data_IF_196084050377
#
_entry.id   IF_196084050377
#
_cell.length_a   1.000
_cell.length_b   1.000
_cell.length_c   1.000
_cell.angle_alpha   90.00
_cell.angle_beta   90.00
_cell.angle_gamma   90.00
#
_symmetry.space_group_name_H-M   'P 1'
#
loop_
_entity.id
_entity.type
_entity.pdbx_description
1 polymer ?
#
# COMPACT_ATOMS: atom_id res chain seq x y z
N UNK A 1 21.34 4.27 -19.63
CA UNK A 1 20.69 5.70 -20.13
C UNK A 1 19.13 5.46 -20.03
N UNK A 2 18.22 5.76 -19.05
CA UNK A 2 17.04 4.57 -19.66
C UNK A 2 15.77 6.14 -19.95
N UNK A 3 15.68 5.57 -20.96
CA UNK A 3 14.77 6.46 -21.85
C UNK A 3 12.86 5.97 -21.98
N UNK A 4 12.24 7.18 -21.07
CA UNK A 4 10.58 6.53 -20.60
C UNK A 4 10.96 6.48 -19.25
N UNK A 5 10.57 7.41 -18.34
CA UNK A 5 9.32 7.09 -17.68
C UNK A 5 8.40 8.27 -17.51
N UNK A 6 8.97 9.44 -17.82
CA UNK A 6 9.13 11.03 -17.20
C UNK A 6 7.48 11.16 -16.50
N UNK A 7 6.40 11.03 -16.83
CA UNK A 7 5.50 11.20 -16.48
C UNK A 7 4.96 9.93 -15.60
N UNK A 8 4.96 9.03 -15.93
CA UNK A 8 4.53 7.72 -15.33
C UNK A 8 5.33 7.52 -14.44
N UNK A 9 6.74 7.94 -13.85
CA UNK A 9 7.57 7.53 -12.36
C UNK A 9 7.15 8.42 -11.85
N UNK A 10 7.03 10.12 -11.87
CA UNK A 10 6.06 10.70 -11.32
C UNK A 10 4.59 10.31 -10.54
N UNK A 11 3.72 9.90 -10.94
CA UNK A 11 2.74 9.67 -10.83
C UNK A 11 2.40 7.83 -10.19
N UNK A 12 3.34 7.13 -10.13
CA UNK A 12 4.00 5.98 -10.36
C UNK A 12 3.03 5.37 -8.72
N UNK A 13 4.30 6.28 -7.68
CA UNK A 13 3.83 6.00 -6.27
C UNK A 13 2.34 6.57 -5.81
N UNK A 14 1.69 7.80 -6.50
CA UNK A 14 0.49 8.34 -6.07
C UNK A 14 -0.86 7.22 -6.80
N UNK A 15 -0.05 6.30 -7.96
CA UNK A 15 -1.05 5.50 -8.52
C UNK A 15 -1.56 4.01 -7.22
N UNK A 16 -0.11 3.62 -6.28
CA UNK A 16 -0.30 2.90 -5.62
C UNK A 16 -1.55 3.06 -4.29
N UNK A 17 -2.03 4.04 -4.21
CA UNK A 17 -2.86 4.58 -3.37
C UNK A 17 -4.44 4.75 -4.16
N UNK A 18 -4.33 3.63 -4.15
CA UNK A 18 -6.07 2.86 -5.16
C UNK A 18 -6.96 2.48 -3.69
N UNK A 19 -8.18 2.66 -3.58
CA UNK A 19 -8.76 1.39 -2.97
C UNK A 19 -10.03 0.62 -3.42
N UNK A 20 -10.33 -0.56 -3.43
CA UNK A 20 -11.60 -1.22 -3.54
C UNK A 20 -12.75 -0.30 -3.59
N UNK A 21 -13.66 -0.47 -4.83
CA UNK A 21 -15.09 -0.20 -4.07
C UNK A 21 -16.02 -1.69 -3.86
N UNK A 22 -15.86 -2.21 -4.57
CA UNK A 22 -16.67 -3.67 -4.68
C UNK A 22 -15.52 -4.71 -3.49
N UNK A 23 -15.42 -4.82 -2.43
CA UNK A 23 -14.82 -5.68 -2.01
C UNK A 23 -15.09 -7.18 -1.72
N UNK A 24 -16.68 -7.46 -2.28
CA UNK A 24 -17.14 -8.51 -2.41
C UNK A 24 -16.18 -10.06 -3.71
N UNK A 25 -15.71 -8.63 -4.47
CA UNK A 25 -15.28 -9.65 -6.01
C UNK A 25 -14.15 -9.80 -5.86
N UNK A 26 -13.74 -10.80 -6.58
CA UNK A 26 -12.79 -11.55 -6.60
C UNK A 26 -10.94 -11.22 -6.70
N UNK A 27 -10.62 -11.98 -6.30
CA UNK A 27 -9.04 -11.92 -7.85
C UNK A 27 -9.02 -12.40 -9.35
N UNK A 28 -8.93 -11.46 -9.81
CA UNK A 28 -8.34 -12.03 -11.12
C UNK A 28 -7.83 -13.05 -11.44
N UNK A 29 -8.14 -13.95 -11.95
CA UNK A 29 -7.64 -15.06 -12.78
C UNK A 29 -6.94 -14.51 -14.08
N UNK A 30 -6.26 -14.56 -14.28
CA UNK A 30 -5.06 -14.51 -15.74
C UNK A 30 -4.54 -15.68 -16.44
N UNK A 31 -4.63 -15.80 -17.50
CA UNK A 31 -4.59 -17.01 -18.48
C UNK A 31 -2.65 -16.91 -18.74
N UNK A 32 -2.28 -18.28 -18.63
CA UNK A 32 -0.52 -18.54 -18.66
C UNK A 32 -0.45 -18.45 -17.12
N UNK A 33 -1.07 -18.71 -16.04
CA UNK A 33 -0.62 -18.60 -14.75
C UNK A 33 -0.03 -17.39 -14.35
N UNK A 34 -0.42 -16.34 -14.86
CA UNK A 34 -0.13 -14.54 -14.85
C UNK A 34 -0.24 -14.23 -13.02
N UNK A 35 0.38 -14.30 -12.26
CA UNK A 35 0.38 -13.47 -11.03
C UNK A 35 0.59 -11.89 -11.33
N UNK A 36 -0.56 -11.30 -10.99
CA UNK A 36 -0.71 -10.03 -10.90
C UNK A 36 -0.51 -9.66 -9.76
N UNK A 37 0.67 -8.48 -9.43
CA UNK A 37 0.90 -8.54 -7.75
C UNK A 37 -0.26 -7.78 -6.98
N UNK A 38 -0.76 -7.75 -6.15
CA UNK A 38 -1.90 -7.27 -4.71
C UNK A 38 -1.43 -5.51 -4.93
N UNK A 39 -0.47 -5.11 -5.34
CA UNK A 39 -0.45 -3.65 -5.72
C UNK A 39 -0.66 -2.98 -6.38
N UNK A 40 -0.77 -4.15 -7.37
CA UNK A 40 -1.95 -3.44 -8.99
C UNK A 40 -3.48 -3.23 -8.70
N UNK A 41 -3.52 -2.39 -9.51
CA UNK A 41 -5.19 -2.13 -9.34
C UNK A 41 -5.87 -3.26 -10.26
N UNK A 42 -4.89 -3.63 -11.11
CA UNK A 42 -5.62 -4.83 -11.90
C UNK A 42 -5.51 -6.31 -11.50
N UNK A 43 -5.30 -6.17 -9.98
CA UNK A 43 -5.03 -7.72 -9.06
C UNK A 43 -6.79 -8.16 -8.76
N UNK A 44 -7.65 -7.02 -9.17
CA UNK A 44 -9.05 -7.33 -8.34
C UNK A 44 -9.68 -7.58 -9.38
N UNK A 45 -11.22 -7.76 -9.09
CA UNK A 45 -12.49 -7.27 -10.54
C UNK A 45 -13.49 -6.64 -9.72
N UNK A 46 -13.75 -5.75 -10.26
CA UNK A 46 -15.16 -5.02 -9.74
C UNK A 46 -14.46 -2.98 -9.89
N UNK A 47 -14.82 -2.41 -9.09
CA UNK A 47 -14.53 -1.02 -9.62
C UNK A 47 -13.20 -0.33 -8.32
N UNK A 48 -12.17 0.32 -9.09
CA UNK A 48 -11.54 1.01 -8.20
C UNK A 48 -11.69 2.47 -8.31
N UNK A 49 -10.83 2.93 -6.51
CA UNK A 49 -11.03 4.21 -6.78
C UNK A 49 -9.84 4.88 -5.92
N UNK A 50 -8.93 6.04 -6.82
CA UNK A 50 -7.70 6.44 -6.21
C UNK A 50 -8.22 7.59 -5.47
N UNK A 51 -6.90 7.85 -4.40
CA UNK A 51 -7.15 8.87 -3.57
C UNK A 51 -7.55 9.91 -4.19
N UNK A 52 -8.54 11.33 -3.56
CA UNK A 52 -9.12 12.58 -4.04
C UNK A 52 -7.82 13.24 -4.22
N UNK A 53 -7.66 14.46 -5.20
CA UNK A 53 -6.99 15.40 -5.02
C UNK A 53 -7.24 16.10 -3.94
N UNK A 54 -8.52 16.23 -3.41
CA UNK A 54 -9.21 16.74 -2.25
C UNK A 54 -8.41 16.74 -1.19
N UNK A 55 -8.01 15.13 -0.78
CA UNK A 55 -7.17 14.51 -0.06
C UNK A 55 -5.86 15.00 0.10
N UNK A 56 -5.52 14.67 -1.01
CA UNK A 56 -3.90 14.73 -2.02
C UNK A 56 -3.54 15.61 -2.51
N UNK A 57 -3.97 17.26 -2.53
CA UNK A 57 -3.26 18.50 -3.76
C UNK A 57 -2.29 17.75 -4.88
N UNK A 58 -2.04 18.06 -5.71
CA UNK A 58 -1.42 17.96 -7.18
C UNK A 58 0.28 18.61 -6.87
N UNK A 59 1.56 17.46 -6.40
CA UNK A 59 2.59 17.83 -6.04
C UNK A 59 2.97 18.19 -4.53
N UNK A 60 1.87 17.65 -3.90
CA UNK A 60 2.00 17.80 -2.22
C UNK A 60 2.59 16.19 -1.44
N UNK A 61 2.84 14.94 -2.50
CA UNK A 61 2.91 14.06 -2.36
C UNK A 61 4.32 14.15 -2.21
N UNK A 62 5.34 14.24 -1.54
CA UNK A 62 6.37 14.06 -1.36
C UNK A 62 7.28 12.75 -1.83
N UNK A 63 8.28 12.69 -2.49
CA UNK A 63 8.73 11.00 -2.34
C UNK A 63 9.05 10.45 -1.48
N UNK A 64 9.19 9.13 -1.35
CA UNK A 64 9.97 8.54 0.16
C UNK A 64 10.61 7.56 -1.06
N UNK A 65 11.77 7.75 -0.53
CA UNK A 65 13.83 7.09 -1.49
C UNK A 65 13.09 5.71 -1.13
N UNK A 66 12.53 5.30 -0.12
CA UNK A 66 12.85 3.25 0.33
C UNK A 66 12.07 2.27 -0.94
N UNK A 67 11.83 2.91 -1.89
CA UNK A 67 11.09 2.10 -2.51
C UNK A 67 11.35 2.41 -4.15
N UNK A 68 11.33 1.56 -4.63
CA UNK A 68 12.23 1.00 -6.32
C UNK A 68 11.49 0.29 -7.17
N UNK A 69 10.99 0.31 -8.37
CA UNK A 69 10.56 -0.42 -8.97
C UNK A 69 11.41 -1.53 -9.42
N UNK A 70 11.30 -2.95 -9.39
CA UNK A 70 12.32 -3.85 -10.12
C UNK A 70 11.73 -4.62 -11.62
N UNK A 71 12.56 -4.72 -12.22
CA UNK A 71 12.19 -5.90 -13.05
C UNK A 71 13.67 -6.73 -12.84
N UNK A 72 12.93 -7.91 -12.77
CA UNK A 72 13.60 -9.43 -12.18
C UNK A 72 13.49 -9.99 -13.80
N UNK A 73 14.26 -10.22 -14.45
CA UNK A 73 14.33 -11.06 -15.84
C UNK A 73 15.11 -12.38 -15.37
N UNK A 74 14.19 -13.78 -14.88
CA UNK A 74 14.42 -14.89 -14.86
C UNK A 74 13.93 -15.83 -15.95
N UNK A 75 14.46 -16.17 -17.09
CA UNK A 75 14.36 -16.49 -18.37
C UNK A 75 13.21 -16.04 -19.17
N UNK A 76 12.58 -16.56 -19.70
CA UNK A 76 11.29 -15.66 -20.33
C UNK A 76 10.07 -14.73 -19.51
N UNK A 77 9.74 -14.84 -18.35
CA UNK A 77 9.44 -14.54 -17.23
C UNK A 77 9.96 -13.38 -16.86
N UNK A 78 9.03 -12.09 -16.95
CA UNK A 78 9.19 -10.51 -16.56
C UNK A 78 8.62 -10.19 -15.00
N UNK A 79 9.39 -10.71 -13.97
CA UNK A 79 8.72 -10.12 -12.55
C UNK A 79 8.78 -9.00 -12.28
N UNK A 80 7.10 -7.92 -12.44
CA UNK A 80 7.46 -7.20 -12.17
C UNK A 80 7.22 -6.95 -10.13
N UNK A 81 8.18 -6.69 -9.63
CA UNK A 81 8.13 -6.43 -8.17
C UNK A 81 8.85 -4.93 -7.56
N UNK A 82 7.56 -4.89 -6.37
CA UNK A 82 8.05 -3.74 -5.82
C UNK A 82 8.88 -3.98 -4.57
N UNK A 83 10.74 -3.35 -5.19
CA UNK A 83 11.19 -3.50 -3.85
C UNK A 83 10.98 -2.14 -2.62
N UNK A 84 10.77 -2.55 -1.92
CA UNK A 84 10.64 -1.58 -0.49
C UNK A 84 11.37 -2.08 0.82
N UNK A 85 11.24 -0.90 2.05
CA UNK A 85 11.61 -1.09 3.45
C UNK A 85 9.43 -0.87 3.83
N UNK A 86 10.31 -2.04 5.06
CA UNK A 86 8.44 -2.61 5.53
C UNK A 86 8.33 -1.55 7.01
N UNK A 87 7.29 -1.19 7.64
CA UNK A 87 7.47 -0.75 8.51
C UNK A 87 6.68 -1.35 9.41
N UNK A 88 6.49 -1.38 10.96
CA UNK A 88 5.64 -1.84 11.90
C UNK A 88 5.19 -0.57 12.86
N UNK A 89 3.44 -0.69 12.90
CA UNK A 89 2.76 0.10 13.38
C UNK A 89 3.27 -0.09 14.97
N UNK A 90 3.20 1.27 15.71
CA UNK A 90 3.24 1.56 17.13
C UNK A 90 2.51 2.47 17.97
N UNK A 91 2.40 2.03 19.04
CA UNK A 91 1.58 2.89 19.97
C UNK A 91 -0.07 3.00 19.71
N UNK A 92 -0.69 2.41 18.46
CA UNK A 92 -1.79 2.84 17.74
C UNK A 92 -2.78 1.44 17.51
N UNK A 93 -3.89 1.63 17.79
CA UNK A 93 -4.72 0.54 18.11
C UNK A 93 -6.14 1.32 16.50
N UNK A 94 -6.91 0.33 16.13
CA UNK A 94 -8.33 1.01 15.65
C UNK A 94 -9.45 1.36 16.49
N UNK A 95 -9.89 2.32 16.04
CA UNK A 95 -11.08 3.27 16.53
C UNK A 95 -12.18 1.82 16.85
N UNK A 96 -12.59 1.67 18.18
CA UNK A 96 -13.73 0.74 17.65
C UNK A 96 -14.94 1.29 17.70
N UNK A 97 -14.79 2.40 17.17
CA UNK A 97 -16.24 2.97 16.51
C UNK A 97 -16.56 2.16 15.00
N UNK A 98 -17.39 2.46 14.47
CA UNK A 98 -17.65 1.94 13.16
C UNK A 98 -17.07 2.58 12.13
N UNK A 99 -16.55 2.04 11.32
CA UNK A 99 -15.51 2.67 9.89
C UNK A 99 -16.93 3.72 9.61
N UNK A 100 -16.39 4.75 8.68
CA UNK A 100 -17.16 5.82 8.14
C UNK A 100 -16.36 5.65 6.57
N UNK A 101 -17.59 5.51 5.63
CA UNK A 101 -16.78 5.18 4.48
C UNK A 101 -15.99 4.23 4.16
N UNK A 102 -15.86 2.86 5.16
CA UNK A 102 -14.37 2.12 4.99
C UNK A 102 -13.54 2.60 5.64
N UNK A 103 -13.51 4.14 5.88
CA UNK A 103 -12.34 4.38 7.03
C UNK A 103 -12.51 4.02 8.11
N UNK A 104 -11.22 2.98 8.69
CA UNK A 104 -10.62 3.35 10.02
C UNK A 104 -9.95 3.83 10.48
N UNK A 105 -10.60 4.42 11.92
CA UNK A 105 -9.50 5.23 12.31
C UNK A 105 -8.28 4.61 13.23
N UNK A 106 -7.12 5.57 13.17
CA UNK A 106 -6.32 4.66 14.08
C UNK A 106 -6.12 6.06 15.23
N UNK A 107 -6.07 4.91 16.66
CA UNK A 107 -5.69 6.18 17.95
C UNK A 107 -4.47 5.68 18.03
N UNK A 108 -3.86 6.77 19.23
CA UNK A 108 -3.09 6.54 19.90
C UNK A 108 -3.47 7.06 21.44
N UNK A 109 -3.69 6.78 22.56
CA UNK A 109 -4.27 6.82 23.60
C UNK A 109 -5.61 7.50 23.34
N UNK A 110 -6.11 8.30 22.58
CA UNK A 110 -7.14 9.44 22.77
C UNK A 110 -6.99 10.58 21.54
N UNK A 111 -6.27 10.37 20.78
CA UNK A 111 -5.68 11.16 19.87
C UNK A 111 -6.24 10.84 18.34
N UNK A 112 -6.57 10.51 17.52
CA UNK A 112 -6.36 10.11 16.08
C UNK A 112 -5.19 10.55 15.25
N UNK A 113 -4.69 9.57 15.08
CA UNK A 113 -3.52 9.57 14.32
C UNK A 113 -3.03 9.31 12.83
N UNK A 114 -4.52 9.00 12.36
CA UNK A 114 -4.72 8.72 10.51
C UNK A 114 -5.78 7.50 10.90
N UNK A 115 -5.52 6.99 9.72
CA UNK A 115 -6.56 6.04 9.59
C UNK A 115 -6.37 4.71 8.15
N UNK A 116 -6.94 4.16 7.93
CA UNK A 116 -6.89 3.00 7.05
C UNK A 116 -8.06 2.51 6.04
N UNK A 117 -8.10 2.39 5.16
CA UNK A 117 -8.82 1.89 4.13
C UNK A 117 -8.71 0.46 3.38
N UNK A 118 -9.21 -0.50 4.48
CA UNK A 118 -8.97 -1.79 4.15
C UNK A 118 -9.21 -2.37 2.45
N UNK A 119 -8.47 -3.63 1.87
CA UNK A 119 -9.06 -3.95 0.93
C UNK A 119 -9.91 -5.67 1.16
N UNK A 120 -9.61 -5.97 2.45
CA UNK A 120 -10.68 -6.68 3.02
C UNK A 120 -11.66 -6.55 4.18
N UNK A 121 -12.71 -7.32 3.90
CA UNK A 121 -13.46 -6.99 4.99
C UNK A 121 -13.48 -7.31 6.40
N UNK A 122 -12.80 -8.52 6.64
CA UNK A 122 -12.39 -8.73 8.22
C UNK A 122 -10.95 -7.90 8.70
N UNK A 123 -11.15 -6.93 8.66
CA UNK A 123 -9.83 -6.28 8.97
C UNK A 123 -9.63 -6.26 10.16
N UNK A 124 -7.82 -6.95 10.62
CA UNK A 124 -7.40 -6.50 11.72
C UNK A 124 -5.88 -5.80 11.67
N UNK A 125 -5.41 -5.07 12.11
CA UNK A 125 -3.88 -4.04 12.46
C UNK A 125 -3.12 -4.91 12.99
N UNK A 126 -3.29 -6.04 14.11
CA UNK A 126 -2.35 -6.81 14.86
C UNK A 126 -0.87 -7.29 14.07
N UNK A 127 -1.69 -8.08 12.85
CA UNK A 127 -0.20 -8.78 12.09
C UNK A 127 -0.06 -7.93 11.42
N UNK A 128 -0.54 -6.83 10.67
CA UNK A 128 -0.60 -5.74 9.16
C UNK A 128 1.11 -5.16 9.48
N UNK A 129 1.44 -4.76 8.65
CA UNK A 129 2.68 -4.10 8.23
C UNK A 129 2.35 -2.52 7.52
N UNK A 130 2.97 -2.00 7.38
CA UNK A 130 3.19 -0.57 6.72
C UNK A 130 4.21 -0.65 5.37
N UNK A 131 3.45 -0.37 4.15
CA UNK A 131 5.34 0.59 3.36
C UNK A 131 4.60 2.01 3.05
N UNK A 132 5.84 2.85 3.27
CA UNK A 132 5.82 4.40 3.01
C UNK A 132 5.70 4.51 1.08
N UNK A 133 4.37 5.35 0.79
CA UNK A 133 4.60 5.41 -0.24
C UNK A 133 4.97 6.71 -0.47
N UNK A 134 4.69 8.11 0.37
CA UNK A 134 5.09 9.34 0.30
C UNK A 134 4.58 10.19 1.83
N UNK A 135 4.99 11.06 1.97
CA UNK A 135 4.66 11.93 2.55
C UNK A 135 4.00 13.37 2.29
N UNK A 136 3.32 14.41 3.00
CA UNK A 136 2.28 15.39 3.26
C UNK A 136 2.88 16.06 4.26
N UNK A 137 3.12 16.82 4.56
CA UNK A 137 3.64 17.87 6.24
C UNK A 137 4.12 16.56 7.16
N UNK A 138 3.63 15.94 8.16
CA UNK A 138 3.69 15.40 9.28
C UNK A 138 2.97 14.17 8.88
N UNK A 139 2.77 13.71 8.03
CA UNK A 139 1.71 12.37 7.88
C UNK A 139 2.25 11.46 6.67
N UNK A 140 2.52 10.36 6.72
CA UNK A 140 2.99 9.24 6.06
C UNK A 140 1.44 8.86 5.07
N UNK A 141 1.54 8.61 4.08
CA UNK A 141 1.11 7.60 3.22
C UNK A 141 1.40 5.87 3.19
N UNK A 142 0.76 5.21 3.19
CA UNK A 142 1.03 4.17 3.15
C UNK A 142 0.09 2.95 2.52
N UNK A 143 0.32 1.57 2.17
CA UNK A 143 -0.17 0.54 1.67
C UNK A 143 0.10 -0.21 2.77
N UNK A 144 -0.78 -0.42 3.48
CA UNK A 144 -1.26 -1.91 4.40
C UNK A 144 -0.74 -3.01 4.09
N UNK A 145 0.15 -3.87 4.81
CA UNK A 145 0.47 -5.21 3.65
C UNK A 145 0.45 -6.25 5.07
N UNK A 146 0.61 -7.39 4.54
CA UNK A 146 0.63 -8.74 5.23
C UNK A 146 1.47 -9.62 4.64
N UNK A 147 2.35 -10.32 5.55
CA UNK A 147 3.29 -11.51 5.10
C UNK A 147 2.83 -12.52 4.23
N UNK A 148 3.20 -13.34 3.47
CA UNK A 148 2.73 -14.10 2.34
C UNK A 148 2.90 -14.97 3.47
N UNK A 149 2.57 -16.47 3.66
CA UNK A 149 2.84 -17.37 4.24
C UNK A 149 4.14 -18.26 3.71
N UNK A 150 4.93 -18.38 4.66
CA UNK A 150 6.38 -19.53 3.82
C UNK A 150 6.79 -18.87 3.04
N UNK A 151 6.58 -17.47 2.74
CA UNK A 151 7.69 -16.66 1.93
C UNK A 151 8.48 -15.93 2.51
N UNK A 152 9.39 -15.50 3.35
CA UNK A 152 10.16 -15.36 3.81
C UNK A 152 10.38 -13.32 3.20
N UNK A 153 10.19 -12.31 3.34
CA UNK A 153 10.12 -11.05 2.74
C UNK A 153 9.79 -10.79 1.50
N UNK A 154 7.98 -11.44 1.66
CA UNK A 154 7.35 -10.88 0.52
C UNK A 154 5.89 -10.62 1.25
N UNK A 155 5.50 -10.05 0.71
CA UNK A 155 4.22 -9.09 1.00
C UNK A 155 3.30 -8.54 0.07
N UNK A 156 2.09 -9.28 0.33
CA UNK A 156 0.81 -8.47 -0.37
C UNK A 156 -0.02 -7.21 0.45
N UNK A 157 -0.47 -6.70 -0.43
CA UNK A 157 -1.29 -5.21 -0.19
C UNK A 157 -2.47 -5.87 0.30
N UNK A 158 -2.87 -5.13 1.40
CA UNK A 158 -4.44 -5.43 2.01
C UNK A 158 -5.13 -4.08 2.23
N UNK A 159 -4.46 -3.51 1.80
CA UNK A 159 -5.00 -1.46 2.20
C UNK A 159 -4.34 -0.35 1.99
N UNK A 160 -4.69 0.28 2.51
CA UNK A 160 -4.51 1.85 2.21
C UNK A 160 -4.33 2.78 3.65
N UNK A 161 -3.82 3.89 3.41
CA UNK A 161 -3.84 4.68 5.20
C UNK A 161 -2.73 5.91 5.09
N UNK A 162 -3.00 6.76 5.80
CA UNK A 162 -2.79 7.90 6.06
C UNK A 162 -2.30 7.42 8.19
N UNK A 163 -1.03 7.91 8.36
CA UNK A 163 -0.77 8.40 9.77
C UNK A 163 0.37 8.78 10.28
N UNK A 164 0.65 9.85 11.00
CA UNK A 164 1.63 10.65 11.77
C UNK A 164 2.74 10.61 11.67
N UNK A 165 3.42 10.72 11.45
CA UNK A 165 4.94 10.64 11.62
C UNK A 165 4.93 10.37 12.81
N UNK A 166 6.34 9.18 13.82
CA UNK A 166 6.55 8.49 14.78
C UNK A 166 5.69 7.50 15.18
N UNK A 167 4.22 7.18 14.73
CA UNK A 167 3.74 5.92 14.74
C UNK A 167 4.04 4.66 13.78
N UNK A 168 5.10 5.02 12.93
CA UNK A 168 5.78 4.04 12.32
C UNK A 168 7.09 3.56 12.51
N UNK A 169 7.70 2.43 12.94
CA UNK A 169 9.31 1.86 12.81
C UNK A 169 9.76 1.19 11.59
N UNK A 170 10.79 1.79 10.95
CA UNK A 170 11.26 0.93 9.71
C UNK A 170 11.82 -0.26 10.53
N UNK A 171 11.29 -1.38 9.97
CA UNK A 171 12.53 -2.45 9.62
C UNK A 171 13.35 -2.81 8.96
N UNK A 172 14.40 -3.47 8.98
CA UNK A 172 15.60 -3.98 8.46
C UNK A 172 15.51 -4.67 7.51
N UNK A 173 16.39 -4.52 5.94
CA UNK A 173 16.40 -5.40 4.80
C UNK A 173 15.44 -5.13 4.13
N UNK A 174 15.50 -5.24 2.65
CA UNK A 174 14.68 -5.11 1.39
C UNK A 174 13.31 -6.18 1.44
N UNK A 175 12.17 -6.11 1.08
CA UNK A 175 11.04 -6.78 0.64
C UNK A 175 10.28 -6.80 -0.73
N UNK A 176 9.89 -7.86 -0.90
CA UNK A 176 9.10 -7.25 -2.35
C UNK A 176 7.76 -7.02 -2.27
N UNK A 177 6.88 -6.55 -2.47
CA UNK A 177 5.65 -6.29 -2.83
C UNK A 177 5.27 -7.13 -3.94
N UNK A 178 4.73 -8.08 -3.53
CA UNK A 178 4.19 -9.37 -4.55
C UNK A 178 2.35 -9.28 -4.79
#
# INVERSE_FOLDING_TARGET
MAYGYGAFDLFLRRNLLWMRIDLDKKKIKYEDNREVPSWSWMAYEGGIRFISFTEIPYGELEEFKDMEFGQERRGSEEKRSLRTKVWKFQGCDLSPEAPKEGKHRLLSPSEEIGWIIPDEENFEIGMKRAVVVGLVGKNYYILVVKERENKNKKYERVGIGMIQQGYLSKQDGDVDLV
#
